data_IF_453561483514
#
_entry.id   IF_453561483514
#
_cell.length_a   1.000
_cell.length_b   1.000
_cell.length_c   1.000
_cell.angle_alpha   90.00
_cell.angle_beta   90.00
_cell.angle_gamma   90.00
#
_symmetry.space_group_name_H-M   'P 1'
#
loop_
_entity.id
_entity.type
_entity.pdbx_description
1 polymer ?
#
# COMPACT_ATOMS: atom_id res chain seq x y z
N UNK A 1 -26.58 -54.56 -17.94
CA UNK A 1 -26.85 -53.68 -18.03
C UNK A 1 -28.06 -52.87 -17.48
N UNK A 2 -28.28 -52.59 -16.56
CA UNK A 2 -29.30 -51.86 -15.66
C UNK A 2 -29.09 -50.40 -15.31
N UNK A 3 -30.72 -49.93 -15.88
CA UNK A 3 -30.48 -48.40 -15.73
C UNK A 3 -31.26 -48.03 -14.42
N UNK A 4 -31.07 -47.33 -13.83
CA UNK A 4 -31.03 -46.63 -12.57
C UNK A 4 -31.68 -45.09 -12.91
N UNK A 5 -32.83 -45.35 -12.67
CA UNK A 5 -33.80 -44.38 -12.46
C UNK A 5 -33.97 -43.09 -11.48
N UNK A 6 -33.60 -42.17 -11.54
CA UNK A 6 -33.53 -41.29 -10.32
C UNK A 6 -35.30 -40.41 -10.18
N UNK A 7 -35.38 -40.48 -8.84
CA UNK A 7 -37.09 -39.99 -8.40
C UNK A 7 -36.42 -38.81 -8.06
N UNK A 8 -37.81 -37.68 -8.72
CA UNK A 8 -37.67 -36.43 -8.60
C UNK A 8 -38.88 -36.28 -7.55
N UNK A 9 -38.71 -35.30 -6.48
CA UNK A 9 -39.46 -34.64 -5.56
C UNK A 9 -40.86 -34.56 -5.63
N UNK A 10 -41.77 -35.28 -5.29
CA UNK A 10 -43.47 -34.46 -5.64
C UNK A 10 -43.10 -33.23 -4.89
N UNK A 11 -44.40 -31.65 -5.35
CA UNK A 11 -44.49 -30.63 -4.34
C UNK A 11 -44.84 -30.41 -3.16
N UNK A 12 -44.53 -30.05 -2.14
CA UNK A 12 -45.29 -29.54 -0.78
C UNK A 12 -46.70 -28.46 -1.34
N UNK A 13 -47.54 -28.78 -0.75
CA UNK A 13 -48.63 -27.84 -0.51
C UNK A 13 -48.78 -26.50 0.06
N UNK A 14 -49.36 -25.34 -0.72
CA UNK A 14 -49.25 -23.90 0.03
C UNK A 14 -49.52 -23.74 1.29
N UNK A 15 -49.08 -23.02 2.22
CA UNK A 15 -49.20 -22.91 3.52
C UNK A 15 -49.98 -21.07 3.22
N UNK A 16 -50.83 -20.75 3.38
CA UNK A 16 -51.10 -19.23 3.77
C UNK A 16 -50.74 -18.07 4.41
N UNK A 17 -50.96 -16.68 4.01
CA UNK A 17 -50.01 -16.06 4.38
C UNK A 17 -50.21 -15.86 6.16
N UNK A 18 -49.05 -15.99 6.59
CA UNK A 18 -48.74 -15.76 7.87
C UNK A 18 -48.61 -14.11 8.26
N UNK A 19 -49.41 -13.77 8.93
CA UNK A 19 -49.11 -12.43 9.72
C UNK A 19 -47.58 -11.54 9.83
N UNK A 20 -47.63 -10.35 9.86
CA UNK A 20 -46.20 -9.92 9.96
C UNK A 20 -46.13 -10.10 11.13
N UNK A 21 -45.06 -10.46 11.43
CA UNK A 21 -43.79 -10.96 13.06
C UNK A 21 -43.61 -8.82 13.41
N UNK A 22 -44.26 -8.73 14.38
CA UNK A 22 -43.59 -7.79 14.86
C UNK A 22 -42.00 -7.11 15.17
N UNK A 23 -41.12 -6.16 14.21
CA UNK A 23 -39.64 -5.93 14.78
C UNK A 23 -39.56 -6.14 15.65
N UNK A 24 -38.52 -6.67 16.57
CA UNK A 24 -37.86 -6.62 17.93
C UNK A 24 -37.74 -5.44 18.00
N UNK A 25 -38.24 -4.67 18.94
CA UNK A 25 -37.55 -3.19 19.34
C UNK A 25 -36.64 -3.21 19.94
N UNK A 26 -35.32 -3.05 19.39
CA UNK A 26 -33.84 -2.94 20.16
C UNK A 26 -33.88 -1.56 21.24
N UNK A 27 -33.90 -2.10 22.64
CA UNK A 27 -33.14 -1.32 23.55
C UNK A 27 -32.30 -0.83 23.49
N UNK A 28 -31.99 0.40 22.90
CA UNK A 28 -30.46 0.85 22.89
C UNK A 28 -30.18 1.25 24.37
N UNK A 29 -29.50 0.78 25.56
CA UNK A 29 -29.09 1.31 26.29
C UNK A 29 -28.45 2.44 26.68
N UNK A 30 -28.81 3.58 27.43
CA UNK A 30 -28.29 4.94 27.82
C UNK A 30 -26.78 4.88 27.91
N UNK A 31 -25.90 5.86 26.78
CA UNK A 31 -24.36 5.47 27.50
C UNK A 31 -24.45 6.60 28.75
N UNK A 32 -23.73 5.74 29.31
CA UNK A 32 -23.23 6.54 30.67
C UNK A 32 -22.31 6.78 30.94
N UNK A 33 -21.96 7.93 30.05
CA UNK A 33 -20.73 9.17 30.38
C UNK A 33 -21.29 9.60 31.51
N UNK A 34 -20.35 9.87 32.15
CA UNK A 34 -20.34 10.55 33.72
C UNK A 34 -20.37 12.21 33.23
N UNK A 35 -20.97 12.96 33.19
CA UNK A 35 -21.14 14.17 32.64
C UNK A 35 -19.66 14.95 33.26
N UNK A 36 -18.98 14.95 32.46
CA UNK A 36 -17.88 15.84 32.68
C UNK A 36 -17.50 16.98 33.51
N UNK A 37 -16.75 17.16 34.62
CA UNK A 37 -17.00 18.25 35.19
C UNK A 37 -16.53 19.32 35.27
N UNK A 38 -16.73 20.32 35.46
CA UNK A 38 -16.15 21.68 35.18
C UNK A 38 -14.47 21.64 35.10
N UNK A 39 -13.77 21.60 35.28
CA UNK A 39 -12.58 21.47 35.63
C UNK A 39 -11.99 20.04 34.43
N UNK A 40 -12.58 19.17 33.93
CA UNK A 40 -11.92 18.60 33.06
C UNK A 40 -12.60 19.28 31.35
N UNK A 41 -13.65 20.21 31.78
CA UNK A 41 -13.79 21.27 30.59
C UNK A 41 -13.20 22.53 30.76
N UNK A 42 -12.78 22.93 31.82
CA UNK A 42 -11.65 24.13 31.51
C UNK A 42 -10.41 23.58 31.23
N UNK A 43 -9.73 22.15 31.39
CA UNK A 43 -8.49 21.36 31.23
C UNK A 43 -9.05 21.39 29.79
N UNK A 44 -9.78 20.92 29.08
CA UNK A 44 -10.26 21.31 27.75
C UNK A 44 -10.12 21.94 26.65
N UNK A 45 -10.77 23.21 27.71
CA UNK A 45 -10.52 24.49 27.12
C UNK A 45 -9.15 25.05 27.33
N UNK A 46 -8.03 24.51 27.90
CA UNK A 46 -6.90 25.46 27.86
C UNK A 46 -6.07 24.75 26.86
N UNK A 47 -6.26 23.61 26.76
CA UNK A 47 -5.41 22.66 25.75
C UNK A 47 -5.85 23.54 23.80
N UNK A 48 -7.15 23.53 23.86
CA UNK A 48 -7.74 24.51 22.70
C UNK A 48 -6.55 25.40 22.64
N UNK A 49 -6.84 26.00 23.09
CA UNK A 49 -6.46 27.74 23.24
C UNK A 49 -4.60 27.67 23.13
N UNK A 50 -4.29 26.55 23.81
CA UNK A 50 -2.48 26.38 24.12
C UNK A 50 -2.33 25.72 22.48
N UNK A 51 -3.24 24.98 21.74
CA UNK A 51 -3.33 24.54 20.64
C UNK A 51 -3.14 25.82 19.52
N UNK A 52 -4.36 26.27 19.56
CA UNK A 52 -4.15 27.53 18.51
C UNK A 52 -3.47 28.63 18.76
N UNK A 53 -2.63 28.77 19.87
CA UNK A 53 -1.41 29.92 20.11
C UNK A 53 -0.36 29.41 19.11
N UNK A 54 -0.06 27.62 19.31
CA UNK A 54 0.97 27.30 18.40
C UNK A 54 0.78 27.59 16.71
N UNK A 55 -0.56 27.29 16.57
CA UNK A 55 -0.79 27.35 15.38
C UNK A 55 -0.53 28.81 14.79
N UNK A 56 -0.85 29.39 15.27
CA UNK A 56 -0.50 31.06 15.37
C UNK A 56 1.00 31.79 15.27
N UNK A 57 1.66 30.97 16.73
CA UNK A 57 3.23 31.28 16.57
C UNK A 57 3.95 30.96 15.23
N UNK A 58 3.70 29.85 14.55
CA UNK A 58 3.99 29.35 13.30
C UNK A 58 3.78 29.49 12.02
N UNK A 59 2.34 30.55 12.11
CA UNK A 59 2.14 31.20 10.90
C UNK A 59 2.95 33.31 10.71
N UNK A 60 3.25 33.33 12.09
CA UNK A 60 3.97 34.84 12.48
C UNK A 60 5.38 34.25 11.85
N UNK A 61 5.67 35.62 10.27
CA UNK A 61 7.14 35.70 9.45
C UNK A 61 8.07 35.69 10.84
N UNK A 62 9.09 34.99 10.85
CA UNK A 62 9.86 35.02 11.88
C UNK A 62 11.16 36.55 11.21
N UNK A 63 10.86 37.85 12.00
CA UNK A 63 11.31 39.07 11.62
C UNK A 63 12.01 39.56 12.79
N UNK A 64 13.45 38.55 13.11
CA UNK A 64 14.13 38.24 13.58
C UNK A 64 15.93 38.00 13.45
N UNK A 65 16.47 38.08 14.62
CA UNK A 65 17.95 37.85 13.71
C UNK A 65 18.13 36.66 14.10
N UNK A 66 16.97 35.30 15.14
CA UNK A 66 17.35 34.18 14.78
C UNK A 66 17.25 33.52 13.16
N UNK A 67 16.85 34.05 12.05
CA UNK A 67 16.46 34.06 10.62
C UNK A 67 17.80 33.76 10.07
N UNK A 68 18.87 35.25 10.19
CA UNK A 68 19.77 34.97 9.55
C UNK A 68 20.96 34.43 10.23
N UNK A 69 20.56 33.72 11.23
CA UNK A 69 21.61 32.80 12.06
C UNK A 69 21.28 31.49 11.45
N UNK A 70 20.12 30.77 11.00
CA UNK A 70 19.86 29.78 10.83
C UNK A 70 20.30 29.69 8.96
N UNK A 71 20.40 31.07 8.19
CA UNK A 71 20.86 31.03 7.17
C UNK A 71 21.99 30.70 7.12
N UNK A 72 22.79 30.96 8.05
CA UNK A 72 24.53 30.69 7.95
C UNK A 72 25.08 29.41 8.30
N UNK A 73 24.10 28.30 8.79
CA UNK A 73 24.69 27.33 9.22
C UNK A 73 23.85 26.07 8.36
N UNK A 74 23.11 26.12 7.30
CA UNK A 74 22.73 25.28 6.44
C UNK A 74 24.23 25.19 5.24
N UNK A 75 24.86 23.74 5.26
CA UNK A 75 25.49 23.30 4.33
C UNK A 75 24.65 23.41 3.21
N UNK A 76 24.92 24.36 2.08
CA UNK A 76 24.27 23.92 0.76
C UNK A 76 24.29 22.48 -0.26
N UNK A 77 23.26 21.94 0.04
CA UNK A 77 23.28 20.88 -0.74
C UNK A 77 23.10 21.46 -1.89
N UNK A 78 23.92 21.15 -3.19
CA UNK A 78 23.32 21.22 -4.67
C UNK A 78 22.34 21.09 -4.81
N UNK A 79 20.73 21.79 -5.14
CA UNK A 79 20.48 21.93 -5.65
C UNK A 79 20.04 22.64 -6.78
N UNK A 80 21.03 22.06 -7.79
CA UNK A 80 21.45 22.91 -9.23
C UNK A 80 20.65 21.73 -10.15
N UNK A 81 19.06 21.96 -10.29
CA UNK A 81 18.89 21.53 -11.88
C UNK A 81 17.90 22.66 -12.45
N UNK A 82 18.85 22.96 -13.52
CA UNK A 82 18.33 24.11 -14.31
C UNK A 82 17.33 23.92 -14.65
N UNK A 83 15.98 24.89 -14.80
CA UNK A 83 14.66 25.11 -15.40
C UNK A 83 14.59 25.47 -16.65
N UNK A 84 14.54 24.49 -17.77
CA UNK A 84 14.36 25.05 -19.23
C UNK A 84 12.70 25.12 -19.16
N UNK A 85 12.28 26.51 -18.84
CA UNK A 85 11.16 26.70 -19.83
C UNK A 85 10.74 25.86 -21.10
N UNK A 86 9.79 24.36 -20.96
CA UNK A 86 9.54 24.29 -22.55
C UNK A 86 7.83 24.73 -22.61
N UNK A 87 7.50 25.73 -23.80
CA UNK A 87 6.42 26.13 -23.69
C UNK A 87 4.90 24.85 -24.04
N UNK A 88 3.88 24.71 -22.75
CA UNK A 88 3.09 23.91 -22.92
C UNK A 88 3.37 22.68 -22.36
N UNK A 89 4.19 21.81 -22.06
CA UNK A 89 4.46 20.85 -21.11
C UNK A 89 5.01 20.89 -19.93
N UNK A 90 4.79 20.61 -18.63
CA UNK A 90 5.01 20.66 -17.34
C UNK A 90 6.56 20.63 -17.21
N UNK A 91 7.24 21.97 -16.54
CA UNK A 91 8.71 21.15 -16.89
C UNK A 91 9.23 20.13 -16.71
N UNK A 92 10.03 19.76 -17.54
CA UNK A 92 10.81 18.28 -16.91
C UNK A 92 11.90 18.78 -16.23
N UNK A 93 11.93 18.17 -15.05
CA UNK A 93 12.62 18.40 -13.56
C UNK A 93 13.88 17.09 -13.76
N UNK A 94 14.88 17.10 -13.46
CA UNK A 94 15.82 15.69 -13.00
C UNK A 94 16.34 16.09 -12.05
N UNK A 95 16.32 14.59 -11.27
CA UNK A 95 16.59 14.70 -9.67
C UNK A 95 18.02 14.17 -9.70
N UNK A 96 18.87 14.32 -8.53
CA UNK A 96 19.90 14.37 -8.27
C UNK A 96 20.76 12.72 -8.95
N UNK A 97 19.62 12.11 -9.83
CA UNK A 97 20.21 10.47 -10.15
C UNK A 97 19.61 10.73 -11.34
N UNK A 98 19.76 11.68 -11.96
CA UNK A 98 19.84 12.00 -13.55
C UNK A 98 18.08 11.46 -14.16
N UNK A 99 17.33 11.03 -13.43
CA UNK A 99 16.49 10.69 -13.98
C UNK A 99 15.11 11.80 -14.40
N UNK A 100 14.61 11.81 -15.33
CA UNK A 100 13.39 12.84 -15.73
C UNK A 100 12.23 12.61 -14.45
N UNK A 101 11.25 14.00 -14.36
CA UNK A 101 10.16 13.99 -14.06
C UNK A 101 9.56 14.44 -15.15
N UNK A 102 8.45 14.57 -15.45
CA UNK A 102 7.04 14.95 -16.72
C UNK A 102 7.64 14.83 -17.98
N UNK A 103 9.21 14.38 -17.97
CA UNK A 103 9.71 14.41 -19.39
C UNK A 103 8.91 13.22 -20.62
N UNK A 104 7.53 14.00 -21.37
CA UNK A 104 7.27 13.66 -22.52
C UNK A 104 6.84 12.66 -23.14
N UNK A 105 8.85 12.40 -23.50
CA UNK A 105 9.38 11.17 -24.16
C UNK A 105 9.53 10.22 -23.29
N UNK A 106 9.29 9.81 -21.89
CA UNK A 106 9.03 8.34 -20.87
C UNK A 106 7.46 8.65 -20.64
N UNK A 107 6.65 9.43 -20.85
CA UNK A 107 5.70 9.11 -20.73
C UNK A 107 5.09 8.35 -21.65
N UNK A 108 4.55 6.66 -21.36
CA UNK A 108 3.75 5.75 -22.22
C UNK A 108 2.61 6.12 -22.68
N UNK A 109 2.31 5.90 -23.93
CA UNK A 109 1.09 6.45 -24.81
C UNK A 109 -0.12 5.62 -23.56
N UNK A 110 -1.24 6.55 -22.97
CA UNK A 110 -2.33 5.44 -22.22
C UNK A 110 -2.50 4.50 -23.22
N UNK A 111 -3.12 3.21 -22.86
CA UNK A 111 -3.51 2.58 -23.62
C UNK A 111 -4.92 2.77 -23.37
N UNK A 112 -5.66 2.62 -24.81
CA UNK A 112 -6.94 3.28 -25.37
C UNK A 112 -7.67 1.52 -25.07
N UNK A 113 -7.62 0.84 -24.08
CA UNK A 113 -8.49 -0.19 -23.87
C UNK A 113 -9.89 0.70 -23.38
N UNK A 114 -11.33 0.07 -23.33
CA UNK A 114 -12.19 0.07 -23.27
C UNK A 114 -12.63 -0.06 -21.72
N UNK A 115 -13.11 0.58 -21.00
CA UNK A 115 -13.50 -0.03 -19.31
C UNK A 115 -14.01 -0.98 -18.99
N UNK A 116 -14.97 -1.56 -20.18
CA UNK A 116 -15.02 -2.52 -19.41
C UNK A 116 -14.75 -3.59 -19.82
N UNK A 117 -13.68 -3.78 -20.47
CA UNK A 117 -12.74 -4.58 -20.65
C UNK A 117 -11.80 -5.04 -19.22
N UNK A 118 -11.22 -3.84 -19.27
CA UNK A 118 -10.67 -3.76 -17.85
C UNK A 118 -11.55 -4.03 -16.62
N UNK A 119 -13.00 -3.42 -16.65
CA UNK A 119 -13.41 -4.28 -15.46
C UNK A 119 -13.62 -5.70 -15.26
N UNK A 120 -14.22 -6.26 -16.49
CA UNK A 120 -14.39 -7.98 -16.55
C UNK A 120 -13.37 -8.65 -16.17
N UNK A 121 -11.70 -7.68 -16.77
CA UNK A 121 -10.15 -8.14 -16.32
C UNK A 121 -10.19 -8.24 -14.75
N UNK A 122 -10.80 -7.35 -13.95
CA UNK A 122 -10.55 -7.45 -12.47
C UNK A 122 -11.05 -8.68 -11.87
N UNK A 123 -10.18 -9.41 -10.80
CA UNK A 123 -10.45 -10.88 -10.37
C UNK A 123 -10.75 -10.47 -9.11
N UNK A 124 -9.81 -9.84 -8.49
CA UNK A 124 -9.62 -9.52 -7.06
C UNK A 124 -9.40 -7.70 -6.52
N UNK A 125 -10.28 -7.15 -6.74
CA UNK A 125 -10.43 -5.75 -6.56
C UNK A 125 -10.31 -5.20 -5.16
N UNK A 126 -9.51 -4.11 -5.45
CA UNK A 126 -9.01 -3.83 -3.87
C UNK A 126 -9.48 -2.18 -4.18
N UNK A 127 -9.69 -1.56 -2.86
CA UNK A 127 -9.70 -0.22 -2.53
C UNK A 127 -8.75 0.29 -2.49
N UNK A 128 -8.14 1.79 -2.97
CA UNK A 128 -7.38 2.37 -3.22
C UNK A 128 -6.65 2.89 -1.62
N UNK A 129 -5.69 3.04 -1.09
CA UNK A 129 -4.87 4.17 -0.14
C UNK A 129 -3.62 4.65 -0.39
N UNK A 130 -4.26 5.96 -0.38
CA UNK A 130 -2.87 7.04 -0.36
C UNK A 130 -1.62 6.79 0.45
N UNK A 131 -0.34 6.30 0.30
CA UNK A 131 1.08 6.13 0.76
C UNK A 131 1.10 7.58 1.51
N UNK A 132 1.65 7.63 2.35
CA UNK A 132 2.68 8.70 3.34
C UNK A 132 3.80 7.97 3.23
N UNK A 133 5.03 8.81 3.06
CA UNK A 133 6.10 8.36 3.36
C UNK A 133 6.50 7.30 2.82
N UNK A 134 7.38 6.53 3.38
CA UNK A 134 8.28 5.19 2.78
C UNK A 134 7.49 4.01 2.75
N UNK A 135 5.88 4.01 3.28
CA UNK A 135 4.58 2.79 3.89
C UNK A 135 4.36 1.85 2.43
N UNK A 136 5.10 2.20 1.47
CA UNK A 136 4.64 1.43 0.48
C UNK A 136 4.06 0.04 0.51
N UNK A 137 4.98 -1.28 0.81
CA UNK A 137 4.55 -1.94 1.28
C UNK A 137 3.40 -2.20 2.29
N UNK A 138 3.42 -1.50 3.50
CA UNK A 138 2.32 -1.29 4.29
C UNK A 138 1.06 -1.13 3.67
N UNK A 139 0.69 0.20 3.29
CA UNK A 139 -0.68 0.23 2.30
C UNK A 139 -0.78 -0.71 0.92
N UNK A 140 0.06 -1.30 0.66
CA UNK A 140 -0.85 -2.15 -0.78
C UNK A 140 -0.97 -3.37 0.49
N UNK A 141 -0.21 -4.00 1.38
CA UNK A 141 -1.38 -4.73 2.59
C UNK A 141 -2.73 -4.08 2.96
N UNK A 142 -2.26 -3.18 3.40
CA UNK A 142 -3.64 -2.11 3.75
C UNK A 142 -4.94 -2.58 2.51
N UNK A 143 -4.69 -2.21 1.27
CA UNK A 143 -5.22 -2.01 0.67
C UNK A 143 -5.73 -3.68 0.06
N UNK A 144 -5.44 -5.03 0.02
CA UNK A 144 -5.39 -6.00 0.34
C UNK A 144 -6.53 -6.59 1.39
N UNK A 145 -6.14 -6.05 2.68
CA UNK A 145 -6.81 -6.03 3.67
C UNK A 145 -7.98 -5.54 3.68
N UNK A 146 -8.42 -4.21 3.14
CA UNK A 146 -9.51 -3.52 2.42
C UNK A 146 -10.18 -4.67 1.72
N UNK A 147 -9.39 -4.96 0.65
CA UNK A 147 -10.35 -5.77 -0.70
C UNK A 147 -11.13 -6.81 0.04
N UNK A 148 -10.95 -7.98 1.01
CA UNK A 148 -11.11 -8.42 1.74
C UNK A 148 -11.86 -8.51 2.81
N UNK A 149 -11.93 -6.99 3.40
CA UNK A 149 -13.07 -6.67 4.63
C UNK A 149 -14.45 -6.27 3.36
N UNK A 150 -14.31 -6.01 2.09
CA UNK A 150 -15.03 -5.08 1.33
C UNK A 150 -16.40 -6.50 0.71
N UNK A 151 -15.39 -7.61 0.56
CA UNK A 151 -16.35 -8.93 1.01
C UNK A 151 -17.30 -9.50 1.74
N UNK A 152 -16.47 -9.47 3.07
CA UNK A 152 -16.95 -10.27 4.27
C UNK A 152 -16.13 -9.25 5.48
N UNK A 153 -17.11 -8.38 6.01
CA UNK A 153 -16.83 -6.95 7.15
C UNK A 153 -16.19 -7.82 8.06
N UNK A 154 -16.41 -9.34 8.22
CA UNK A 154 -15.13 -9.76 9.49
C UNK A 154 -14.16 -9.81 8.84
N UNK A 155 -13.63 -9.78 8.16
CA UNK A 155 -12.17 -9.46 7.81
C UNK A 155 -11.33 -8.08 8.56
N UNK A 156 -9.95 -8.53 8.79
CA UNK A 156 -9.49 -7.44 9.57
C UNK A 156 -9.07 -6.06 9.03
N UNK A 157 -9.39 -5.23 8.81
CA UNK A 157 -8.74 -3.99 8.38
C UNK A 157 -8.06 -3.06 9.59
N UNK A 158 -7.28 -2.15 9.15
CA UNK A 158 -6.17 -1.99 10.37
C UNK A 158 -5.45 -0.37 9.30
N UNK A 159 -5.05 0.76 10.70
CA UNK A 159 -4.71 1.74 10.28
C UNK A 159 -3.19 1.86 9.89
N UNK A 160 -2.44 2.03 9.08
CA UNK A 160 -1.38 1.76 8.40
C UNK A 160 -0.46 2.75 9.61
N UNK A 161 -0.98 3.96 9.50
CA UNK A 161 -0.02 4.88 10.66
C UNK A 161 -1.04 5.65 10.91
N UNK A 162 -0.42 7.06 12.15
CA UNK A 162 -1.19 7.29 12.76
C UNK A 162 -1.72 8.32 12.03
N UNK A 163 -1.10 9.43 10.49
CA UNK A 163 -1.76 10.23 10.14
C UNK A 163 -3.05 9.59 8.82
N UNK A 164 -3.13 7.86 9.23
CA UNK A 164 -4.41 7.72 8.33
C UNK A 164 -5.30 8.14 9.03
N UNK A 165 -5.54 8.38 10.65
CA UNK A 165 -6.45 9.18 11.10
C UNK A 165 -7.00 10.69 10.68
N UNK A 166 -6.08 11.27 10.64
CA UNK A 166 -6.14 12.58 10.61
C UNK A 166 -5.56 13.28 9.60
N UNK A 167 -5.78 13.24 8.39
CA UNK A 167 -4.89 13.01 7.30
C UNK A 167 -4.63 14.56 6.86
N UNK A 168 -3.43 15.11 6.76
CA UNK A 168 -2.94 16.79 7.16
C UNK A 168 -3.62 16.85 5.74
N UNK A 169 -4.02 16.96 4.47
CA UNK A 169 -4.25 17.25 3.08
C UNK A 169 -6.34 17.55 3.43
N UNK A 170 -6.76 16.64 4.26
CA UNK A 170 -8.62 17.35 4.51
C UNK A 170 -9.08 16.59 3.05
N UNK A 171 -8.20 16.34 2.08
CA UNK A 171 -9.15 15.75 0.64
C UNK A 171 -9.04 14.48 0.28
N UNK A 172 -8.26 13.61 0.78
CA UNK A 172 -8.30 12.45 0.87
C UNK A 172 -8.40 11.23 2.03
N UNK A 173 -10.04 10.23 1.32
CA UNK A 173 -9.78 8.84 2.17
C UNK A 173 -8.40 8.25 2.40
N UNK A 174 -7.50 8.07 3.41
CA UNK A 174 -6.44 7.24 3.04
C UNK A 174 -6.93 5.89 3.98
N UNK A 175 -7.99 5.61 4.62
CA UNK A 175 -8.90 4.32 4.51
C UNK A 175 -10.27 4.35 3.85
N UNK A 176 -10.50 3.34 3.43
CA UNK A 176 -11.97 2.72 2.60
C UNK A 176 -13.16 2.66 3.54
N UNK A 177 -12.41 1.92 5.13
CA UNK A 177 -13.17 1.69 6.20
C UNK A 177 -12.39 2.04 7.28
N UNK A 178 -13.95 1.57 8.13
CA UNK A 178 -13.34 1.85 10.05
C UNK A 178 -12.14 1.05 10.23
N UNK A 179 -11.47 0.99 10.65
CA UNK A 179 -10.87 -0.13 11.59
C UNK A 179 -10.82 -1.31 12.28
N UNK A 180 -11.24 -2.25 12.38
CA UNK A 180 -11.84 -3.11 13.30
C UNK A 180 -10.36 -3.92 13.79
N UNK A 181 -9.27 -3.96 13.35
CA UNK A 181 -8.14 -4.08 14.24
C UNK A 181 -7.57 -2.91 15.27
N UNK A 182 -7.53 -2.98 16.43
CA UNK A 182 -7.26 -1.55 17.28
C UNK A 182 -5.72 -1.27 16.99
N UNK A 183 -4.84 -2.08 16.63
CA UNK A 183 -3.23 -2.29 16.40
C UNK A 183 -3.39 -1.66 14.68
N UNK A 184 -1.83 -0.89 14.97
CA UNK A 184 -1.21 -0.30 13.57
C UNK A 184 -0.51 -1.04 13.22
N UNK A 185 -0.90 -1.20 11.76
CA UNK A 185 0.63 -1.94 10.91
C UNK A 185 1.60 -1.50 11.00
N UNK A 186 1.87 -0.67 11.45
CA UNK A 186 3.44 0.19 11.30
C UNK A 186 4.07 -0.13 12.60
N UNK A 187 3.03 0.15 13.33
CA UNK A 187 3.90 -0.49 15.06
C UNK A 187 3.80 -1.88 15.17
N UNK A 188 2.69 -2.81 14.56
CA UNK A 188 3.03 -3.99 14.14
C UNK A 188 4.16 -4.51 13.74
N UNK A 189 4.77 -3.94 12.81
CA UNK A 189 5.97 -4.47 11.69
C UNK A 189 6.78 -3.83 13.02
N UNK A 190 6.79 -3.29 13.20
CA UNK A 190 8.00 -2.10 13.93
C UNK A 190 8.62 -3.30 15.54
N UNK A 191 7.32 -3.66 15.56
CA UNK A 191 7.70 -4.27 16.96
C UNK A 191 8.01 -5.76 16.79
N UNK A 192 8.06 -6.22 15.52
CA UNK A 192 8.19 -7.16 14.70
C UNK A 192 9.88 -7.26 14.16
N UNK A 193 10.08 -6.28 14.25
CA UNK A 193 11.76 -6.18 13.30
C UNK A 193 11.77 -6.05 12.26
N UNK A 194 10.58 -6.08 11.57
CA UNK A 194 10.44 -6.24 10.34
C UNK A 194 10.95 -4.68 9.19
N UNK A 195 10.21 -3.74 9.83
CA UNK A 195 10.81 -2.24 9.48
C UNK A 195 10.81 -1.61 10.46
N UNK A 196 11.26 -0.28 10.16
CA UNK A 196 11.97 0.53 11.37
C UNK A 196 11.12 1.91 10.68
N UNK A 197 11.00 2.43 9.39
CA UNK A 197 10.37 3.66 9.52
C UNK A 197 9.60 3.20 8.44
N UNK A 198 8.60 2.31 7.98
CA UNK A 198 7.54 1.26 7.66
C UNK A 198 7.79 0.72 6.21
N UNK A 199 9.31 0.61 5.56
CA UNK A 199 9.74 0.21 3.88
C UNK A 199 9.70 -1.07 4.37
N UNK A 200 9.06 -2.18 3.64
CA UNK A 200 8.93 -3.62 3.79
C UNK A 200 10.45 -4.32 2.48
N UNK A 201 11.39 -4.38 3.21
CA UNK A 201 12.58 -4.09 2.42
C UNK A 201 12.73 -5.85 1.42
N UNK A 202 11.68 -6.56 2.23
CA UNK A 202 11.78 -8.09 1.73
C UNK A 202 10.33 -8.77 1.63
N UNK A 203 10.51 -9.00 0.65
CA UNK A 203 8.59 -9.59 0.18
C UNK A 203 7.99 -10.77 1.50
N UNK A 204 9.05 -11.30 2.09
CA UNK A 204 8.20 -11.94 3.50
C UNK A 204 8.58 -11.37 4.80
N UNK A 205 8.77 -9.99 4.72
CA UNK A 205 8.25 -9.24 5.64
C UNK A 205 6.64 -8.90 5.60
N UNK A 206 6.54 -8.61 4.20
CA UNK A 206 5.10 -8.20 4.00
C UNK A 206 4.13 -9.18 4.07
N UNK A 207 4.44 -10.43 4.11
CA UNK A 207 4.03 -11.80 4.68
C UNK A 207 3.62 -11.86 5.74
N UNK A 208 4.83 -11.40 6.90
CA UNK A 208 4.47 -11.91 7.91
C UNK A 208 3.91 -10.99 8.62
N UNK A 209 4.38 -9.67 8.21
CA UNK A 209 2.96 -8.18 8.80
C UNK A 209 1.84 -8.99 8.69
N UNK A 210 1.21 -9.36 7.15
CA UNK A 210 -0.03 -9.96 7.28
C UNK A 210 -0.33 -11.25 8.56
N UNK A 211 0.48 -11.54 8.13
CA UNK A 211 0.30 -13.15 8.81
C UNK A 211 0.27 -12.48 11.08
N UNK A 212 0.73 -11.59 11.21
CA UNK A 212 0.52 -10.71 12.87
C UNK A 212 -0.58 -9.83 12.35
N UNK A 213 -1.48 -9.57 11.26
CA UNK A 213 -2.64 -8.88 11.40
C UNK A 213 -4.02 -9.78 11.20
N UNK A 214 -3.95 -11.02 11.43
CA UNK A 214 -4.37 -12.03 10.96
C UNK A 214 -4.92 -12.82 9.87
N UNK A 215 -4.58 -12.59 9.23
CA UNK A 215 -4.04 -13.26 7.75
C UNK A 215 -3.18 -14.77 7.59
N UNK A 216 -3.65 -15.52 6.33
CA UNK A 216 -3.06 -16.55 5.67
C UNK A 216 -1.79 -15.73 4.99
N UNK A 217 -0.57 -15.72 4.90
CA UNK A 217 0.14 -15.56 3.75
C UNK A 217 1.05 -16.56 2.86
N UNK A 218 1.11 -16.54 1.75
CA UNK A 218 2.54 -17.25 1.44
C UNK A 218 3.22 -16.34 0.53
N UNK A 219 4.57 -16.98 0.40
CA UNK A 219 5.38 -15.95 -0.56
C UNK A 219 5.79 -17.25 -1.86
N UNK A 220 6.11 -16.95 -3.22
CA UNK A 220 6.41 -17.71 -3.90
C UNK A 220 7.85 -16.56 -4.38
N UNK A 221 8.81 -17.09 -4.28
CA UNK A 221 10.27 -16.58 -4.78
C UNK A 221 10.61 -17.46 -6.12
N UNK A 222 11.17 -16.54 -7.23
CA UNK A 222 11.30 -16.66 -8.72
C UNK A 222 10.13 -16.71 -9.50
N UNK A 223 9.23 -16.17 -9.39
CA UNK A 223 7.50 -16.18 -9.31
C UNK A 223 7.33 -16.01 -10.64
N UNK A 224 6.92 -16.54 -11.51
CA UNK A 224 6.24 -16.80 -13.28
C UNK A 224 5.48 -15.41 -13.16
N UNK A 225 4.43 -14.99 -14.79
CA UNK A 225 3.27 -14.75 -14.66
C UNK A 225 2.15 -15.74 -14.38
N UNK A 226 2.87 -16.99 -15.24
CA UNK A 226 1.99 -18.32 -14.50
C UNK A 226 1.46 -18.21 -12.85
N UNK A 227 2.43 -18.00 -12.13
CA UNK A 227 2.27 -18.16 -11.11
C UNK A 227 1.42 -16.64 -10.30
N UNK A 228 1.85 -15.94 -11.02
CA UNK A 228 0.79 -14.39 -10.62
C UNK A 228 -0.95 -14.66 -11.18
N UNK A 229 -0.70 -15.52 -12.08
CA UNK A 229 -2.25 -15.63 -13.10
C UNK A 229 -3.09 -16.75 -12.26
N UNK A 230 -1.92 -17.81 -11.92
CA UNK A 230 -3.13 -18.66 -10.94
C UNK A 230 -3.72 -18.44 -9.35
N UNK A 231 -2.93 -17.08 -8.54
CA UNK A 231 -3.66 -16.06 -7.46
C UNK A 231 -4.31 -15.59 -7.90
N UNK A 232 -4.61 -14.71 -9.19
CA UNK A 232 -5.33 -13.70 -9.34
C UNK A 232 -6.93 -14.44 -9.90
N UNK A 233 -6.47 -15.93 -10.80
CA UNK A 233 -8.04 -16.92 -11.16
C UNK A 233 -8.44 -16.90 -9.86
N UNK A 234 -7.66 -17.28 -8.92
CA UNK A 234 -8.39 -17.84 -7.48
C UNK A 234 -9.30 -16.93 -7.12
N UNK A 235 -9.18 -15.43 -7.37
CA UNK A 235 -10.03 -14.30 -6.63
C UNK A 235 -9.48 -13.70 -6.07
N UNK A 236 -7.87 -14.11 -5.73
CA UNK A 236 -6.98 -13.64 -4.38
C UNK A 236 -6.46 -12.45 -5.14
N UNK A 237 -5.98 -11.13 -4.24
CA UNK A 237 -5.35 -10.04 -4.88
C UNK A 237 -3.60 -10.65 -4.61
N UNK A 238 -2.71 -10.24 -5.75
CA UNK A 238 -1.49 -10.29 -5.04
C UNK A 238 -0.61 -9.21 -4.92
N UNK A 239 0.24 -8.98 -3.87
CA UNK A 239 1.17 -7.57 -3.64
C UNK A 239 2.98 -8.71 -4.18
N UNK A 240 3.07 -7.27 -4.81
CA UNK A 240 4.32 -7.70 -5.72
C UNK A 240 5.39 -6.35 -5.77
N UNK A 241 6.63 -6.60 -5.18
CA UNK A 241 7.30 -5.28 -5.73
C UNK A 241 7.87 -5.08 -7.23
N UNK A 242 8.05 -4.10 -8.01
CA UNK A 242 8.37 -3.69 -9.12
C UNK A 242 9.35 -2.31 -9.59
N UNK A 243 10.25 -2.67 -10.24
CA UNK A 243 11.13 -1.31 -10.35
C UNK A 243 10.01 -0.28 -11.05
N UNK A 244 9.74 0.57 -9.97
CA UNK A 244 9.31 1.67 -11.05
C UNK A 244 10.03 3.10 -10.77
N UNK A 245 8.80 3.48 -12.64
CA UNK A 245 9.43 4.92 -12.72
C UNK A 245 9.09 6.00 -12.27
N UNK A 246 9.22 7.59 -12.43
CA UNK A 246 8.71 8.37 -12.08
C UNK A 246 7.38 8.59 -11.59
N UNK A 247 6.67 8.13 -12.90
CA UNK A 247 5.30 8.08 -12.97
C UNK A 247 4.46 6.94 -12.20
N UNK A 248 5.31 6.43 -11.62
CA UNK A 248 4.55 5.22 -11.05
C UNK A 248 4.03 4.01 -11.78
N UNK A 249 4.88 3.94 -12.91
CA UNK A 249 4.55 2.96 -14.03
C UNK A 249 5.41 1.74 -13.97
N UNK A 250 5.59 0.43 -14.53
CA UNK A 250 6.39 -0.35 -14.15
C UNK A 250 7.76 -0.25 -15.31
N UNK A 251 8.19 0.32 -15.09
CA UNK A 251 9.42 1.22 -14.85
C UNK A 251 10.41 0.03 -16.40
N UNK A 252 10.81 0.70 -17.32
CA UNK A 252 12.22 -0.05 -18.22
C UNK A 252 13.21 -0.71 -17.93
N UNK A 253 14.14 -1.83 -17.74
CA UNK A 253 15.28 -2.23 -17.27
C UNK A 253 15.84 -1.07 -17.09
N UNK A 254 16.09 -0.21 -17.09
CA UNK A 254 17.30 1.73 -17.15
C UNK A 254 16.28 2.18 -15.88
N UNK A 255 15.00 2.44 -15.77
CA UNK A 255 13.85 2.92 -14.96
C UNK A 255 14.43 3.27 -13.21
N UNK A 256 15.44 3.18 -12.88
CA UNK A 256 16.36 3.56 -12.36
C UNK A 256 16.55 2.28 -11.38
N UNK A 257 17.07 2.61 -9.60
CA UNK A 257 16.72 1.57 -8.36
C UNK A 257 15.61 2.10 -7.37
N UNK A 258 14.56 1.79 -7.90
CA UNK A 258 12.60 2.35 -7.00
C UNK A 258 12.26 1.18 -6.72
N UNK A 259 12.67 0.40 -5.91
CA UNK A 259 11.40 -0.67 -5.56
C UNK A 259 10.26 0.08 -4.99
N UNK A 260 9.22 -0.71 -5.68
CA UNK A 260 7.55 0.04 -4.91
C UNK A 260 7.07 -1.29 -5.07
N UNK A 261 5.65 -1.26 -3.99
CA UNK A 261 5.06 -2.16 -4.09
C UNK A 261 3.66 -1.78 -4.75
N UNK A 262 3.32 -2.59 -5.65
CA UNK A 262 1.95 -2.81 -6.07
C UNK A 262 0.75 -4.28 -5.80
N UNK A 263 -0.31 -3.75 -5.62
CA UNK A 263 -1.05 -5.39 -5.84
C UNK A 263 -1.92 -5.38 -7.12
N UNK A 264 -1.75 -6.35 -7.64
CA UNK A 264 -2.11 -7.00 -8.75
C UNK A 264 -3.56 -7.84 -8.47
N UNK A 265 -4.70 -6.68 -9.23
CA UNK A 265 -6.26 -7.50 -8.81
C UNK A 265 -6.38 -7.76 -10.24
N UNK A 266 -6.26 -8.02 -11.13
CA UNK A 266 -6.74 -8.63 -12.45
C UNK A 266 -5.63 -8.77 -13.22
N UNK A 267 -6.18 -9.33 -14.51
CA UNK A 267 -5.83 -9.62 -15.67
C UNK A 267 -6.21 -9.65 -16.96
N UNK A 268 -6.49 -9.51 -18.29
CA UNK A 268 -7.44 -9.59 -19.55
C UNK A 268 -6.23 -10.08 -20.42
N UNK A 269 -7.22 -10.48 -21.22
CA UNK A 269 -6.31 -10.43 -23.17
C UNK A 269 -7.17 -9.12 -23.64
N UNK A 270 -6.44 -7.98 -24.67
CA UNK A 270 -7.10 -7.13 -26.03
C UNK A 270 -5.53 -7.06 -26.37
N UNK A 271 -6.35 -7.15 -27.74
CA UNK A 271 -5.25 -7.28 -29.45
C UNK A 271 -4.19 -8.44 -29.22
N UNK A 272 -4.54 -9.50 -28.93
CA UNK A 272 -3.49 -10.66 -28.68
C UNK A 272 -2.36 -9.99 -27.51
N UNK A 273 -2.62 -9.45 -26.80
CA UNK A 273 -1.51 -8.58 -25.61
C UNK A 273 -2.15 -9.40 -24.23
N UNK A 274 -1.88 -9.70 -23.45
CA UNK A 274 -1.78 -9.81 -21.52
C UNK A 274 -1.77 -7.92 -20.85
N UNK A 275 -2.54 -8.05 -20.25
CA UNK A 275 -1.99 -6.78 -19.69
C UNK A 275 -2.31 -7.43 -17.94
N UNK A 276 -1.93 -6.75 -17.12
CA UNK A 276 -2.19 -6.97 -15.78
C UNK A 276 -2.96 -5.49 -15.18
N UNK A 277 -3.96 -5.36 -14.63
CA UNK A 277 -4.67 -4.37 -13.70
C UNK A 277 -3.76 -4.06 -12.28
N UNK A 278 -3.47 -3.30 -11.83
CA UNK A 278 -2.46 -2.87 -10.84
C UNK A 278 -3.33 -1.67 -10.00
N UNK A 279 -3.06 -2.02 -8.71
CA UNK A 279 -3.22 -0.11 -7.91
C UNK A 279 -1.68 0.15 -7.10
N UNK A 280 -1.45 0.84 -7.04
CA UNK A 280 -0.11 1.23 -5.88
C UNK A 280 -0.48 2.60 -5.70
N UNK A 281 0.21 2.33 -3.93
CA UNK A 281 -0.55 3.67 -3.03
C UNK A 281 -0.17 4.85 -3.71
N UNK A 282 1.12 5.23 -4.62
CA UNK A 282 1.51 6.42 -4.82
C UNK A 282 0.57 7.07 -6.00
N UNK A 283 0.78 8.51 -5.16
CA UNK A 283 0.17 9.63 -5.76
C UNK A 283 -1.59 9.12 -7.03
N UNK A 284 -1.14 8.31 -7.10
CA UNK A 284 -2.55 7.82 -7.86
C UNK A 284 -3.87 7.08 -7.81
N UNK A 285 -5.00 7.42 -7.63
CA UNK A 285 -6.22 6.74 -7.55
C UNK A 285 -6.51 5.64 -8.21
N UNK A 286 -6.48 5.74 -9.42
CA UNK A 286 -6.67 5.17 -10.80
C UNK A 286 -5.69 3.76 -10.59
N UNK A 287 -6.81 2.85 -11.67
CA UNK A 287 -6.10 1.65 -11.84
C UNK A 287 -4.75 2.16 -12.66
N UNK A 288 -3.81 0.70 -12.47
CA UNK A 288 -2.63 1.15 -13.90
C UNK A 288 -3.31 -0.10 -14.47
N UNK A 289 -2.52 0.31 -16.28
CA UNK A 289 -3.20 -1.11 -17.02
C UNK A 289 -1.65 -1.77 -17.66
N UNK A 290 -1.10 -2.30 -17.43
CA UNK A 290 0.57 -2.99 -17.90
C UNK A 290 0.08 -3.85 -18.72
N UNK A 291 0.78 -3.50 -19.79
CA UNK A 291 1.52 -5.18 -20.86
C UNK A 291 2.45 -6.02 -20.19
N UNK A 292 1.56 -7.20 -20.24
CA UNK A 292 2.08 -8.44 -18.74
C UNK A 292 3.69 -8.43 -18.94
N UNK A 293 3.97 -8.17 -20.19
CA UNK A 293 5.91 -8.44 -20.87
C UNK A 293 6.37 -7.28 -20.00
N UNK A 294 6.02 -5.81 -20.21
CA UNK A 294 6.68 -4.39 -19.64
C UNK A 294 7.09 -4.58 -17.82
N UNK A 295 5.58 -5.17 -17.41
CA UNK A 295 5.56 -5.49 -15.84
C UNK A 295 6.95 -6.93 -15.49
N UNK A 296 6.74 -7.89 -16.40
CA UNK A 296 7.81 -8.65 -16.47
C UNK A 296 9.21 -8.14 -15.83
N UNK A 297 9.70 -7.32 -17.24
CA UNK A 297 10.56 -7.07 -17.58
C UNK A 297 11.19 -5.88 -16.01
N UNK A 298 10.08 -5.30 -15.62
CA UNK A 298 10.02 -4.89 -14.47
C UNK A 298 10.46 -5.38 -13.61
N UNK A 299 9.87 -6.32 -13.19
CA UNK A 299 9.40 -7.14 -12.16
C UNK A 299 11.12 -8.20 -11.83
N UNK A 300 11.43 -8.38 -13.09
CA UNK A 300 12.65 -9.39 -13.43
C UNK A 300 14.26 -8.41 -12.87
N UNK A 301 14.33 -7.24 -13.45
CA UNK A 301 15.22 -6.22 -13.00
C UNK A 301 14.87 -5.33 -11.84
N UNK A 302 14.27 -5.27 -10.98
CA UNK A 302 14.11 -4.97 -9.70
C UNK A 302 15.21 -5.84 -8.80
N UNK A 303 16.96 -4.84 -9.20
CA UNK A 303 18.09 -5.74 -8.72
C UNK A 303 18.71 -4.85 -7.49
N UNK A 304 18.29 -3.51 -7.63
CA UNK A 304 19.01 -3.01 -6.28
C UNK A 304 17.70 -1.78 -6.18
N UNK A 305 18.07 -1.10 -5.13
CA UNK A 305 17.57 -0.09 -4.30
C UNK A 305 18.80 0.87 -3.73
N UNK A 306 18.52 2.11 -3.73
CA UNK A 306 18.61 3.47 -3.34
C UNK A 306 18.10 3.42 -2.09
N UNK A 307 19.11 2.96 -1.09
CA UNK A 307 18.21 3.50 0.80
C UNK A 307 18.12 4.83 1.03
N UNK A 308 17.44 4.95 2.18
CA UNK A 308 18.09 6.13 2.75
C UNK A 308 18.87 6.49 3.81
N UNK A 309 20.58 5.43 3.34
CA UNK A 309 21.60 5.29 4.23
C UNK A 309 22.08 4.17 3.14
N UNK A 310 23.58 3.70 3.95
CA UNK A 310 23.64 2.60 4.00
C UNK A 310 23.67 1.19 4.30
N UNK A 311 22.45 0.09 3.97
CA UNK A 311 21.77 -1.01 4.44
C UNK A 311 23.25 -1.95 5.01
N UNK A 312 22.93 -2.06 6.37
CA UNK A 312 23.79 -3.34 7.44
C UNK A 312 24.80 -2.18 7.94
N UNK A 313 24.91 -0.56 8.27
CA UNK A 313 25.33 -0.18 9.19
C UNK A 313 25.03 0.13 10.38
N UNK A 314 23.68 -0.19 10.47
CA UNK A 314 22.69 -0.22 11.43
C UNK A 314 22.02 0.98 12.47
N UNK A 315 22.03 2.33 11.14
CA UNK A 315 21.75 3.50 11.63
C UNK A 315 20.71 4.08 10.39
N UNK A 316 19.55 4.91 10.99
CA UNK A 316 18.71 5.23 10.05
C UNK A 316 19.44 7.16 9.94
N UNK A 317 19.33 7.43 9.18
CA UNK A 317 19.90 8.92 8.65
C UNK A 317 18.98 9.32 8.78
N UNK A 318 19.30 11.03 9.78
CA UNK A 318 18.25 11.43 10.21
C UNK A 318 17.44 11.13 11.66
N UNK A 319 17.37 9.89 12.37
CA UNK A 319 16.53 9.40 13.24
C UNK A 319 17.47 8.54 14.10
N UNK A 320 18.54 9.52 14.92
CA UNK A 320 19.53 8.69 15.76
C UNK A 320 18.93 7.63 16.84
N UNK A 321 17.19 7.68 16.92
CA UNK A 321 16.45 7.01 17.77
C UNK A 321 16.40 5.43 17.42
N UNK A 322 16.34 5.68 16.17
CA UNK A 322 15.80 4.40 14.82
C UNK A 322 17.02 3.38 14.48
N UNK A 323 17.00 1.68 14.47
CA UNK A 323 17.79 1.31 14.25
C UNK A 323 16.95 0.55 12.56
N UNK A 324 18.16 0.02 11.87
CA UNK A 324 17.91 -0.82 11.17
C UNK A 324 17.23 -2.18 11.62
N UNK A 325 16.42 -2.61 10.80
CA UNK A 325 15.41 -4.13 11.20
C UNK A 325 16.47 -5.11 11.32
N UNK A 326 16.91 -5.40 12.74
CA UNK A 326 17.46 -6.60 12.99
C UNK A 326 17.87 -7.33 12.43
N UNK A 327 16.38 -8.23 11.53
CA UNK A 327 16.31 -9.39 10.46
C UNK A 327 16.65 -8.64 9.10
N UNK A 328 17.09 -7.44 8.96
CA UNK A 328 17.31 -7.07 7.08
C UNK A 328 19.05 -7.09 7.01
N UNK A 329 18.90 -8.42 6.09
CA UNK A 329 20.59 -8.40 5.36
C UNK A 329 20.29 -8.31 4.30
N UNK A 330 21.10 -7.16 3.67
CA UNK A 330 20.69 -6.80 2.41
C UNK A 330 22.18 -6.80 1.82
N UNK A 331 22.77 -7.47 0.80
CA UNK A 331 24.06 -7.47 0.11
C UNK A 331 24.30 -5.85 -0.36
N UNK A 332 25.58 -5.57 -0.21
CA UNK A 332 25.76 -4.27 -0.40
C UNK A 332 26.35 -4.48 -2.09
N UNK A 333 25.49 -3.53 -3.06
CA UNK A 333 25.63 -3.55 -4.48
C UNK A 333 26.63 -2.48 -4.84
N UNK A 334 27.23 -1.38 -3.53
CA UNK A 334 28.38 -0.38 -4.36
C UNK A 334 27.37 0.88 -4.43
N UNK A 335 28.28 1.92 -4.66
CA UNK A 335 27.44 3.31 -4.89
C UNK A 335 26.27 3.65 -3.63
N UNK A 336 26.42 3.02 -2.36
CA UNK A 336 25.14 3.46 -1.64
C UNK A 336 23.73 2.62 -1.74
N UNK A 337 23.78 1.43 -2.80
CA UNK A 337 22.77 0.85 -3.06
C UNK A 337 22.55 -0.94 -2.27
N UNK A 338 21.19 -1.43 -2.13
CA UNK A 338 21.00 -2.48 -1.28
C UNK A 338 21.04 -3.40 -2.60
N UNK A 339 21.46 -4.90 -2.91
CA UNK A 339 20.76 -6.01 -3.94
C UNK A 339 19.87 -6.42 -3.07
N UNK A 340 18.43 -6.09 -3.58
CA UNK A 340 17.67 -6.53 -3.49
C UNK A 340 16.66 -8.01 -4.57
N UNK A 341 17.07 -8.17 -5.05
CA UNK A 341 17.00 -8.89 -6.40
C UNK A 341 16.66 -10.40 -5.53
N UNK A 342 16.70 -10.88 -4.70
CA UNK A 342 16.25 -12.00 -3.92
C UNK A 342 15.35 -11.60 -3.28
N UNK A 343 15.58 -10.53 -2.25
CA UNK A 343 14.41 -9.90 -1.38
C UNK A 343 13.27 -9.71 -2.03
N UNK A 344 13.08 -9.39 -3.19
CA UNK A 344 12.18 -8.11 -3.61
C UNK A 344 11.76 -8.91 -5.25
N UNK A 345 12.94 -8.76 -5.98
CA UNK A 345 12.91 -9.46 -7.17
C UNK A 345 11.84 -10.71 -7.73
N UNK A 346 11.39 -10.85 -8.67
CA UNK A 346 10.26 -12.10 -9.16
C UNK A 346 9.61 -12.62 -7.73
N UNK A 347 9.44 -11.81 -6.55
CA UNK A 347 8.67 -12.26 -5.64
C UNK A 347 7.29 -11.79 -5.30
N UNK A 348 6.27 -13.10 -5.01
CA UNK A 348 4.81 -12.76 -4.71
C UNK A 348 4.25 -12.87 -3.98
N UNK A 349 3.71 -12.12 -3.02
CA UNK A 349 3.23 -12.43 -1.94
C UNK A 349 1.75 -12.10 -2.13
N UNK A 350 0.92 -13.55 -1.31
CA UNK A 350 -0.54 -14.09 -1.41
C UNK A 350 -0.91 -13.83 -0.17
N UNK A 351 -1.93 -13.19 0.04
CA UNK A 351 -2.72 -12.77 1.39
C UNK A 351 -4.27 -12.83 1.01
N UNK A 352 -4.93 -13.92 2.09
CA UNK A 352 -6.38 -14.48 2.00
C UNK A 352 -6.47 -15.10 3.35
N UNK A 353 -7.69 -14.41 3.76
CA UNK A 353 -8.45 -14.37 5.81
C UNK A 353 -8.23 -15.54 6.10
N UNK A 354 -7.86 -15.91 7.33
CA UNK A 354 -8.10 -17.28 7.76
C UNK A 354 -9.45 -18.14 7.42
N UNK A 355 -9.00 -19.52 6.76
CA UNK A 355 -9.47 -20.50 6.66
C UNK A 355 -9.42 -20.18 4.87
N UNK A 356 -9.36 -19.59 3.98
CA UNK A 356 -9.38 -19.44 3.02
C UNK A 356 -8.31 -20.18 2.15
N UNK A 357 -7.93 -21.43 1.32
CA UNK A 357 -6.55 -21.87 1.22
C UNK A 357 -6.28 -21.09 0.27
N UNK A 358 -4.82 -20.67 0.26
CA UNK A 358 -3.89 -20.45 -0.47
C UNK A 358 -3.47 -20.90 -1.76
N UNK A 359 -3.67 -20.32 -2.64
CA UNK A 359 -3.29 -21.06 -4.42
C UNK A 359 -1.85 -21.93 -4.08
N UNK A 360 -0.80 -21.71 -3.53
CA UNK A 360 0.06 -22.06 -2.88
C UNK A 360 1.44 -21.34 -2.73
N UNK A 361 2.54 -21.65 -2.85
CA UNK A 361 3.92 -20.71 -1.83
C UNK A 361 3.75 -21.77 -1.15
N UNK A 362 5.56 -20.83 -0.38
CA UNK A 362 5.47 -21.50 1.34
C UNK A 362 4.76 -20.59 2.05
N UNK A 363 3.86 -20.93 2.81
CA UNK A 363 3.26 -20.30 4.06
C UNK A 363 4.14 -19.40 4.94
N UNK A 364 3.88 -18.49 5.41
CA UNK A 364 4.39 -17.84 6.04
C UNK A 364 4.05 -17.51 7.49
N UNK A 365 4.68 -18.23 8.63
CA UNK A 365 3.44 -17.46 10.10
C UNK A 365 4.33 -16.58 10.78
N UNK A 366 3.18 -15.89 11.36
CA UNK A 366 4.10 -14.95 12.37
C UNK A 366 5.31 -15.50 13.55
N UNK A 367 6.25 -15.45 13.40
CA UNK A 367 7.73 -15.53 14.15
C UNK A 367 7.14 -15.19 15.59
#
# INVERSE_FOLDING_TARGET
>A
MSYLVRNYPTPLAARGPAEPAEAPRIVVPPRHGRPRTEAEHAHFRRLIQESQALVDARRSPATGPMAARMAALAPEAPIVGERTPGEGGGAVFHEADGFAVNDPAATRPRLDVPKAVVEAGLKAPVPHRKQIGGTCGLYALGMVMDGWHARDPKNPTALVQPEDRDPPDGDFKHLNYAPTDPRMMLDVARDAGLTAKGELYQAEFVAEAAARMGYRASLRTEATLADLYTVLDAGHPAIVAFNVDMDGEAGTPDAGARAHYAVIQGHFEHEGQRYLIAKHSWRQTEDRIWRAEDFLASWSNLKTTRFYGTPGDGEIPDRPDLREPERLSLPDAGEGRADISRALGRCLVEVVPEGEPLSGGREIHAA
#
